data_IF_241645261170
#
_entry.id   IF_241645261170
#
_cell.length_a   1.000
_cell.length_b   1.000
_cell.length_c   1.000
_cell.angle_alpha   90.00
_cell.angle_beta   90.00
_cell.angle_gamma   90.00
#
_symmetry.space_group_name_H-M   'P 1'
#
loop_
_entity.id
_entity.type
_entity.pdbx_description
1 polymer ?
#
# COMPACT_ATOMS: atom_id res chain seq x y z
N UNK A 1 1.16 -0.70 -9.15
CA UNK A 1 -0.11 -0.56 -9.33
C UNK A 1 -0.18 1.02 -9.74
N UNK A 2 -0.83 0.52 -10.81
CA UNK A 2 -1.48 1.84 -11.81
C UNK A 2 -2.73 2.42 -10.84
N UNK A 3 -2.93 3.83 -10.60
CA UNK A 3 -3.57 4.45 -10.11
C UNK A 3 -5.25 4.30 -10.35
N UNK A 4 -5.12 3.95 -11.78
CA UNK A 4 -6.61 4.16 -12.67
C UNK A 4 -7.07 2.83 -12.17
N UNK A 5 -6.79 1.46 -12.15
CA UNK A 5 -7.52 0.43 -11.31
C UNK A 5 -7.90 0.43 -9.70
N UNK A 6 -7.15 1.30 -8.99
CA UNK A 6 -7.79 1.89 -7.50
C UNK A 6 -8.49 2.34 -7.76
N UNK A 7 -9.02 3.62 -8.13
CA UNK A 7 -10.14 4.05 -8.65
C UNK A 7 -11.42 3.35 -8.35
N UNK A 8 -11.52 2.28 -9.43
CA UNK A 8 -12.73 1.43 -10.14
C UNK A 8 -13.43 0.59 -8.33
N UNK A 9 -12.12 0.49 -7.61
CA UNK A 9 -12.44 -0.81 -6.07
C UNK A 9 -13.27 0.36 -5.02
N UNK A 10 -14.11 -0.53 -4.83
CA UNK A 10 -14.95 0.31 -3.29
C UNK A 10 -13.72 0.62 -1.90
N UNK A 11 -14.47 1.39 -1.18
CA UNK A 11 -14.15 1.93 -0.22
C UNK A 11 -13.35 0.43 0.73
N UNK A 12 -14.20 -0.95 0.69
CA UNK A 12 -13.95 -2.07 1.79
C UNK A 12 -12.61 -2.77 1.11
N UNK A 13 -12.75 -2.82 -0.44
CA UNK A 13 -11.59 -3.29 -1.52
C UNK A 13 -10.77 -2.58 -1.00
N UNK A 14 -10.62 -1.28 -0.98
CA UNK A 14 -9.07 -0.61 -0.41
C UNK A 14 -8.57 -0.65 1.16
N UNK A 15 -9.65 -1.07 1.63
CA UNK A 15 -9.39 -1.41 3.08
C UNK A 15 -8.82 -2.78 3.22
N UNK A 16 -9.05 -3.95 2.34
CA UNK A 16 -8.81 -5.03 2.17
C UNK A 16 -7.09 -5.11 2.19
N UNK A 17 -7.43 -3.81 0.88
CA UNK A 17 -5.78 -4.32 -0.06
C UNK A 17 -4.75 -3.15 0.74
N UNK A 18 -4.89 -2.43 1.36
CA UNK A 18 -4.32 -1.63 2.83
C UNK A 18 -3.81 -2.69 3.90
N UNK A 19 -4.79 -3.54 4.13
CA UNK A 19 -4.25 -4.40 5.32
C UNK A 19 -3.30 -4.85 4.25
N UNK A 20 -3.22 -5.68 3.39
CA UNK A 20 -1.80 -6.78 2.54
C UNK A 20 -1.21 -5.92 2.02
N UNK A 21 -0.99 -5.10 2.16
CA UNK A 21 0.00 -3.79 2.10
C UNK A 21 0.75 -3.35 3.02
N UNK A 22 0.32 -3.46 4.13
CA UNK A 22 0.67 -3.33 5.83
C UNK A 22 1.23 -4.70 6.28
N UNK A 23 0.93 -5.79 5.85
CA UNK A 23 1.54 -7.27 6.35
C UNK A 23 3.19 -7.40 5.49
N UNK A 24 2.65 -7.01 3.87
CA UNK A 24 3.78 -6.97 2.93
C UNK A 24 5.05 -6.04 3.65
N UNK A 25 4.54 -4.62 4.16
CA UNK A 25 5.92 -3.49 4.51
C UNK A 25 6.34 -4.25 5.92
N UNK A 26 5.85 -5.07 6.70
CA UNK A 26 5.77 -6.02 8.00
C UNK A 26 7.37 -6.78 7.63
N UNK A 27 7.06 -7.27 6.76
CA UNK A 27 7.50 -8.70 6.45
C UNK A 27 8.58 -8.03 5.49
N UNK A 28 8.77 -6.94 5.01
CA UNK A 28 10.01 -6.54 4.40
C UNK A 28 10.99 -5.65 5.42
N UNK A 29 10.30 -5.11 6.19
CA UNK A 29 11.09 -4.32 7.64
C UNK A 29 11.62 -5.42 7.98
N UNK A 30 11.07 -6.35 8.45
CA UNK A 30 11.53 -7.62 9.36
C UNK A 30 12.72 -8.32 8.29
N UNK A 31 12.80 -8.66 7.16
CA UNK A 31 13.85 -8.64 6.31
C UNK A 31 14.98 -7.74 6.01
N UNK A 32 14.76 -6.32 6.37
CA UNK A 32 15.65 -5.17 6.47
C UNK A 32 16.62 -5.18 7.55
N UNK A 33 15.77 -5.62 8.63
CA UNK A 33 16.87 -5.89 9.94
C UNK A 33 17.45 -6.58 10.29
N UNK A 34 17.11 -7.78 9.87
CA UNK A 34 17.90 -9.52 9.58
C UNK A 34 19.30 -9.53 8.74
N UNK A 35 19.25 -7.61 7.84
CA UNK A 35 19.93 -8.12 7.07
C UNK A 35 20.11 -9.03 5.75
N UNK A 36 18.73 -9.59 5.38
CA UNK A 36 18.82 -10.57 4.50
C UNK A 36 17.85 -9.93 3.03
N UNK A 37 17.69 -8.48 2.95
CA UNK A 37 17.02 -7.61 2.33
C UNK A 37 17.69 -7.46 0.84
N UNK A 38 17.13 -8.39 -0.36
CA UNK A 38 17.60 -8.64 -1.14
C UNK A 38 17.29 -7.18 -2.33
N UNK A 39 15.98 -6.66 -1.96
CA UNK A 39 15.46 -5.87 -2.91
C UNK A 39 14.99 -4.37 -2.08
N UNK A 40 16.26 -3.43 -2.08
CA UNK A 40 15.57 -2.37 -0.92
C UNK A 40 14.51 -1.43 -2.16
N UNK A 41 14.54 -1.28 -2.91
CA UNK A 41 13.36 -0.51 -4.31
C UNK A 41 12.11 -1.01 -3.89
N UNK A 42 11.79 -2.23 -2.92
CA UNK A 42 10.33 -2.72 -2.59
C UNK A 42 9.76 -1.84 -1.41
N UNK A 43 10.43 -2.04 -1.02
CA UNK A 43 10.05 -1.29 0.93
C UNK A 43 9.91 0.66 0.19
N UNK A 44 10.33 1.02 -1.08
CA UNK A 44 9.67 2.29 -1.10
C UNK A 44 8.76 2.06 -2.25
N UNK A 45 8.26 1.02 -3.03
CA UNK A 45 7.50 0.61 -3.81
C UNK A 45 6.37 0.28 -2.81
N UNK A 46 6.14 -0.11 -1.44
CA UNK A 46 5.22 -0.54 -0.57
C UNK A 46 4.58 0.55 0.04
N UNK A 47 5.63 1.38 0.91
CA UNK A 47 5.40 3.10 1.28
C UNK A 47 4.63 3.39 -0.02
N UNK A 48 4.55 3.51 -1.38
CA UNK A 48 3.98 4.84 -2.27
C UNK A 48 2.30 3.99 -2.58
N UNK A 49 2.78 2.80 -2.96
CA UNK A 49 1.78 2.08 -2.60
C UNK A 49 0.57 2.06 -1.76
N UNK A 50 0.77 2.10 -0.15
CA UNK A 50 -0.09 2.95 1.11
C UNK A 50 -0.37 4.03 1.11
N UNK A 51 0.60 4.45 0.30
CA UNK A 51 0.09 6.53 0.24
C UNK A 51 -0.79 6.67 -0.55
N UNK A 52 -1.22 6.13 -1.66
CA UNK A 52 -2.13 6.14 -3.01
C UNK A 52 -3.31 5.66 -2.46
N UNK A 53 -3.43 4.66 -1.87
CA UNK A 53 -4.40 3.75 -1.29
C UNK A 53 -5.04 4.95 -0.24
N UNK A 54 -4.46 5.78 0.46
CA UNK A 54 -4.79 5.84 1.99
C UNK A 54 -5.37 7.65 1.27
N UNK A 55 -4.74 8.09 -0.06
CA UNK A 55 -4.99 9.47 -0.37
C UNK A 55 -6.29 9.14 -1.31
N UNK A 56 -6.70 8.00 -2.33
CA UNK A 56 -8.09 7.67 -2.68
C UNK A 56 -8.80 7.36 -1.81
N UNK A 57 -8.82 6.85 -0.29
CA UNK A 57 -9.96 6.95 0.45
C UNK A 57 -10.01 8.13 1.20
N UNK A 58 -9.00 9.21 1.10
CA UNK A 58 -9.68 10.88 1.55
C UNK A 58 -10.69 11.23 0.28
N UNK A 59 -10.19 10.68 -0.98
CA UNK A 59 -10.76 11.56 -1.71
C UNK A 59 -12.49 11.02 -2.17
N UNK A 60 -12.32 9.84 -2.08
CA UNK A 60 -13.83 9.18 -2.16
C UNK A 60 -14.57 9.41 -0.58
N UNK A 61 -13.80 10.15 0.56
CA UNK A 61 -14.68 11.05 1.74
C UNK A 61 -14.99 12.38 1.02
N UNK A 62 -13.95 13.19 0.91
CA UNK A 62 -14.27 14.73 0.83
C UNK A 62 -15.08 14.54 -0.51
N UNK A 63 -15.87 14.11 -1.72
CA UNK A 63 -16.61 13.82 -2.49
C UNK A 63 -18.40 13.45 -2.14
N UNK A 64 -18.64 12.92 -0.41
CA UNK A 64 -19.39 12.61 -0.15
C UNK A 64 -20.45 14.40 0.57
#
# INVERSE_FOLDING_TARGET
MKTVELRKKEKKDLNIELLQLLREQFNLRMQSVSGKLKQPHLLRKVRRNIARIKTLLTQKERIK
#
